data_IF_062346340177
#
_entry.id   IF_062346340177
#
_cell.length_a   1.000
_cell.length_b   1.000
_cell.length_c   1.000
_cell.angle_alpha   90.00
_cell.angle_beta   90.00
_cell.angle_gamma   90.00
#
_symmetry.space_group_name_H-M   'P 1'
#
loop_
_entity.id
_entity.type
_entity.pdbx_description
1 polymer ?
#
# COMPACT_ATOMS: atom_id res chain seq x y z
N UNK A 1 -0.73 6.52 6.05
CA UNK A 1 -0.32 7.67 5.49
C UNK A 1 1.81 7.59 5.12
N UNK A 2 2.13 7.40 6.42
CA UNK A 2 4.18 7.36 6.10
C UNK A 2 4.14 6.46 5.21
N UNK A 3 3.33 5.26 5.37
CA UNK A 3 4.41 3.97 4.79
C UNK A 3 3.72 4.33 3.28
N UNK A 4 2.14 4.77 3.11
CA UNK A 4 1.75 5.40 1.48
C UNK A 4 2.98 6.08 1.10
N UNK A 5 3.28 7.35 1.51
CA UNK A 5 4.56 8.30 1.15
C UNK A 5 5.84 7.46 1.07
N UNK A 6 6.43 6.29 1.80
CA UNK A 6 7.45 5.63 1.29
C UNK A 6 7.58 4.52 0.39
N UNK A 7 6.18 4.29 -0.31
CA UNK A 7 6.30 3.54 -1.31
C UNK A 7 5.95 4.19 -2.15
N UNK A 8 5.45 5.00 -2.80
CA UNK A 8 5.36 6.25 -3.49
C UNK A 8 7.06 6.74 -3.88
N UNK A 9 8.01 6.15 -3.35
CA UNK A 9 9.77 6.29 -3.63
C UNK A 9 10.03 4.98 -4.42
N UNK A 10 9.00 3.91 -4.44
CA UNK A 10 8.94 2.77 -5.65
C UNK A 10 7.32 1.71 -5.86
N UNK A 11 7.17 2.76 -6.22
CA UNK A 11 5.81 2.99 -6.81
C UNK A 11 5.83 2.47 -8.79
N UNK A 12 5.52 2.62 -9.37
CA UNK A 12 5.75 2.80 -11.15
C UNK A 12 6.43 3.79 -11.90
N UNK A 13 6.38 4.91 -10.74
CA UNK A 13 6.77 5.95 -11.51
C UNK A 13 8.35 6.20 -10.30
N UNK A 14 7.83 6.28 -9.27
CA UNK A 14 9.27 6.72 -8.47
C UNK A 14 10.31 5.28 -8.18
N UNK A 15 9.96 4.17 -8.74
CA UNK A 15 11.14 3.44 -8.84
C UNK A 15 12.14 3.83 -9.84
N UNK A 16 11.52 4.48 -10.66
CA UNK A 16 12.44 5.10 -11.57
C UNK A 16 13.76 6.42 -11.73
N UNK A 17 12.91 6.75 -10.09
CA UNK A 17 14.70 7.59 -9.96
C UNK A 17 15.25 6.81 -8.53
N UNK A 18 16.60 7.50 -8.72
CA UNK A 18 17.58 6.30 -7.64
C UNK A 18 17.51 7.33 -6.43
N UNK A 19 18.12 6.93 -5.59
CA UNK A 19 18.60 7.72 -3.97
C UNK A 19 18.94 8.47 -4.22
N UNK A 20 19.30 9.58 -5.16
CA UNK A 20 19.83 11.26 -4.87
C UNK A 20 18.35 11.82 -5.54
N UNK A 21 17.58 11.00 -6.33
CA UNK A 21 16.41 11.79 -7.25
C UNK A 21 16.68 11.93 -8.76
N UNK A 22 17.56 11.13 -9.18
CA UNK A 22 18.10 10.82 -10.55
C UNK A 22 17.06 9.75 -11.50
N UNK A 23 16.56 10.41 -12.45
CA UNK A 23 15.73 9.72 -13.48
C UNK A 23 17.08 8.69 -13.91
N UNK A 24 17.42 7.43 -13.84
CA UNK A 24 17.72 6.71 -14.08
C UNK A 24 17.43 5.08 -14.58
N UNK A 25 17.53 3.88 -15.00
CA UNK A 25 17.28 2.73 -14.72
C UNK A 25 18.67 2.13 -13.60
N UNK A 26 18.37 1.84 -12.49
CA UNK A 26 19.23 1.18 -11.04
C UNK A 26 18.46 0.06 -10.99
N UNK A 27 17.50 -0.65 -11.37
CA UNK A 27 17.14 -1.98 -11.57
C UNK A 27 17.71 -2.94 -12.45
N UNK A 28 17.91 -3.96 -12.68
CA UNK A 28 17.93 -5.19 -13.65
C UNK A 28 16.53 -4.94 -14.09
N UNK A 29 16.92 -5.43 -15.96
CA UNK A 29 15.28 -5.43 -15.98
C UNK A 29 14.74 -6.73 -16.03
N UNK A 30 15.21 -7.61 -16.05
CA UNK A 30 14.15 -8.54 -15.12
C UNK A 30 13.68 -8.56 -13.86
N UNK A 31 14.24 -7.10 -13.18
CA UNK A 31 13.15 -7.11 -12.00
C UNK A 31 12.18 -6.12 -12.10
N UNK A 32 12.50 -5.55 -13.14
CA UNK A 32 11.17 -4.34 -13.89
C UNK A 32 9.92 -5.46 -14.38
N UNK A 33 10.77 -5.93 -15.09
CA UNK A 33 9.54 -7.29 -15.86
C UNK A 33 9.00 -7.96 -14.32
N UNK A 34 9.21 -7.90 -13.60
CA UNK A 34 8.47 -9.21 -12.67
C UNK A 34 7.66 -7.99 -11.54
N UNK A 35 8.10 -6.58 -11.34
CA UNK A 35 7.75 -6.04 -10.99
C UNK A 35 6.45 -5.27 -12.04
N UNK A 36 5.86 -4.88 -13.11
CA UNK A 36 5.18 -5.16 -14.19
C UNK A 36 4.03 -6.32 -13.93
N UNK A 37 4.56 -7.28 -13.95
CA UNK A 37 3.91 -8.16 -13.76
C UNK A 37 3.15 -8.45 -12.45
N UNK A 38 3.54 -8.16 -11.54
CA UNK A 38 2.69 -7.85 -9.58
C UNK A 38 1.91 -6.69 -10.18
N UNK A 39 2.30 -5.42 -10.18
CA UNK A 39 1.51 -4.10 -10.47
C UNK A 39 0.13 -4.78 -11.33
N UNK A 40 0.13 -5.14 -12.08
CA UNK A 40 -1.09 -6.18 -13.15
C UNK A 40 -2.01 -6.29 -12.83
N UNK A 41 -1.47 -6.97 -11.45
CA UNK A 41 -2.96 -7.54 -10.49
C UNK A 41 -3.54 -6.44 -10.13
N UNK A 42 -3.19 -5.29 -9.21
CA UNK A 42 -3.98 -4.08 -9.19
C UNK A 42 -4.23 -3.33 -9.89
N UNK A 43 -3.93 -3.53 -11.71
CA UNK A 43 -4.31 -2.58 -12.89
C UNK A 43 -5.66 -3.41 -13.04
N UNK A 44 -6.02 -4.71 -13.30
CA UNK A 44 -6.95 -5.79 -13.20
C UNK A 44 -8.02 -5.35 -12.30
N UNK A 45 -7.34 -5.55 -10.70
CA UNK A 45 -8.14 -5.46 -9.65
C UNK A 45 -9.19 -4.16 -9.52
N UNK A 46 -8.71 -3.34 -9.68
CA UNK A 46 -9.01 -1.47 -9.59
C UNK A 46 -9.93 -1.46 -10.43
N UNK A 47 -9.71 -1.77 -11.88
CA UNK A 47 -10.10 -1.48 -13.10
C UNK A 47 -11.72 -2.56 -13.26
N UNK A 48 -11.90 -3.37 -12.56
CA UNK A 48 -13.14 -4.12 -12.08
C UNK A 48 -14.22 -3.10 -11.09
N UNK A 49 -13.90 -2.37 -10.57
CA UNK A 49 -14.88 -1.39 -9.38
C UNK A 49 -15.20 -0.29 -10.37
N UNK A 50 -16.92 -0.26 -10.24
CA UNK A 50 -17.30 0.75 -10.62
C UNK A 50 -18.17 1.92 -9.65
N UNK A 51 -17.93 2.71 -9.92
CA UNK A 51 -18.98 3.86 -9.32
C UNK A 51 -19.96 4.02 -10.27
N UNK A 52 -21.02 4.93 -9.89
CA UNK A 52 -22.65 5.02 -10.95
C UNK A 52 -22.79 4.96 -11.65
N UNK A 53 -21.76 2.86 -12.41
CA UNK A 53 -22.21 3.04 -13.83
C UNK A 53 -20.49 3.04 -14.41
N UNK A 54 -19.92 3.91 -13.79
CA UNK A 54 -18.65 4.30 -14.47
C UNK A 54 -17.89 3.58 -13.91
N UNK A 55 -16.43 2.97 -14.85
CA UNK A 55 -15.27 2.13 -14.88
C UNK A 55 -14.53 2.70 -13.84
N UNK A 56 -13.54 2.45 -12.81
CA UNK A 56 -12.39 3.16 -12.20
C UNK A 56 -11.68 2.69 -13.18
N UNK A 57 -10.57 3.48 -13.93
CA UNK A 57 -9.45 3.55 -14.17
C UNK A 57 -7.99 3.21 -13.45
N UNK A 58 -7.64 1.47 -13.29
CA UNK A 58 -6.81 1.14 -12.63
C UNK A 58 -5.47 1.39 -12.97
N UNK A 59 -5.38 1.41 -14.44
CA UNK A 59 -3.63 1.77 -15.04
C UNK A 59 -3.88 3.37 -14.25
N UNK A 60 -4.58 3.91 -14.43
CA UNK A 60 -4.15 6.18 -14.07
C UNK A 60 -4.40 6.02 -12.84
N UNK A 61 -5.08 5.18 -11.93
CA UNK A 61 -5.01 4.90 -10.24
C UNK A 61 -4.27 4.04 -9.83
N UNK A 62 -2.74 3.38 -10.67
CA UNK A 62 -1.86 2.51 -10.39
C UNK A 62 -0.88 2.88 -9.06
N UNK A 63 -0.37 4.30 -9.33
CA UNK A 63 0.70 4.54 -8.16
C UNK A 63 -0.19 4.60 -7.19
N UNK A 64 -0.66 5.19 -6.76
CA UNK A 64 -2.08 5.25 -5.42
C UNK A 64 -2.05 4.01 -4.98
N UNK A 65 -2.74 2.86 -6.08
CA UNK A 65 -2.95 1.93 -5.49
C UNK A 65 -1.96 1.21 -4.63
N UNK A 66 -0.72 1.10 -5.51
CA UNK A 66 0.61 0.33 -5.05
C UNK A 66 1.06 1.03 -3.31
N UNK A 67 1.08 2.63 -3.73
CA UNK A 67 1.02 2.89 -2.27
C UNK A 67 -0.06 3.01 -1.02
N UNK A 68 -0.87 2.75 -1.34
CA UNK A 68 -1.89 2.43 -0.21
C UNK A 68 -2.10 1.19 -0.02
N UNK A 69 -1.53 -0.07 -0.87
CA UNK A 69 -1.79 -1.21 -0.69
C UNK A 69 -0.15 -1.56 0.31
N UNK A 70 0.43 -1.15 -0.15
CA UNK A 70 2.13 -0.93 0.57
C UNK A 70 2.07 -0.14 2.24
N UNK A 71 1.15 0.76 2.06
CA UNK A 71 1.49 1.77 3.01
C UNK A 71 0.71 0.97 4.37
N UNK A 72 -0.08 0.73 4.07
CA UNK A 72 -1.30 -0.60 5.06
C UNK A 72 -0.36 -1.64 5.59
N UNK A 73 -0.03 -2.45 4.73
CA UNK A 73 1.15 -3.67 5.03
C UNK A 73 2.21 -3.08 5.89
N UNK A 74 2.92 -2.31 5.76
CA UNK A 74 3.84 -1.64 6.11
C UNK A 74 3.35 -1.20 7.56
N UNK A 75 2.69 -0.40 7.67
CA UNK A 75 2.46 0.31 8.82
C UNK A 75 1.17 -1.23 9.76
N UNK A 76 0.57 -1.99 9.27
CA UNK A 76 0.10 -2.78 10.13
C UNK A 76 1.24 -3.46 10.23
N UNK A 77 2.20 -4.83 9.78
CA UNK A 77 3.64 -4.67 10.27
C UNK A 77 3.86 -3.89 11.25
N UNK A 78 4.41 -2.53 11.01
CA UNK A 78 5.08 -1.95 12.05
C UNK A 78 3.54 -2.15 13.94
N UNK A 79 2.60 -2.07 13.76
CA UNK A 79 2.08 -2.12 14.79
C UNK A 79 2.09 -3.36 15.54
N UNK A 80 2.05 -4.81 14.59
CA UNK A 80 2.28 -6.14 15.34
C UNK A 80 3.83 -5.93 15.76
N UNK A 81 4.87 -5.36 15.80
CA UNK A 81 5.90 -5.62 15.89
C UNK A 81 6.41 -4.75 17.10
N UNK A 82 5.80 -3.62 17.18
CA UNK A 82 5.18 -2.81 18.75
C UNK A 82 4.63 -3.55 20.04
N UNK A 83 3.32 -4.25 19.43
CA UNK A 83 3.10 -5.23 19.89
C UNK A 83 3.65 -6.34 20.44
N UNK A 84 4.52 -6.88 19.60
CA UNK A 84 5.58 -8.05 20.00
C UNK A 84 6.48 -7.50 21.38
N UNK A 85 6.80 -6.37 21.08
CA UNK A 85 7.90 -5.81 21.89
C UNK A 85 7.17 -4.80 23.22
N UNK A 86 6.04 -4.78 23.28
CA UNK A 86 5.02 -3.88 24.70
C UNK A 86 4.23 -4.52 24.87
N UNK A 87 3.63 -5.88 23.86
CA UNK A 87 2.42 -6.58 24.77
C UNK A 87 1.48 -5.72 24.16
N UNK A 88 0.33 -6.19 24.46
CA UNK A 88 -0.83 -5.92 23.90
C UNK A 88 -1.84 -5.41 24.73
N UNK A 89 -2.35 -3.81 24.20
CA UNK A 89 -3.01 -2.66 24.41
C UNK A 89 -4.48 -3.31 25.03
N UNK A 90 -4.45 -2.44 26.02
CA UNK A 90 -6.29 -2.48 26.39
C UNK A 90 -7.37 -2.39 25.54
N UNK A 91 -8.01 -3.20 25.14
CA UNK A 91 -9.16 -2.71 24.44
C UNK A 91 -10.42 -1.62 24.72
N UNK A 92 -10.42 -0.92 23.40
CA UNK A 92 -11.68 -0.23 23.66
C UNK A 92 -12.96 -0.50 24.41
N UNK A 93 -13.48 0.46 25.39
CA UNK A 93 -14.92 -0.33 25.53
C UNK A 93 -16.41 -0.24 24.82
N UNK A 94 -17.19 -0.44 24.74
CA UNK A 94 -18.17 -0.98 24.05
C UNK A 94 -18.23 -1.26 22.70
N UNK A 95 -17.18 -1.16 21.96
CA UNK A 95 -16.65 -1.68 20.55
C UNK A 95 -16.86 -3.46 20.42
N UNK A 96 -16.37 -4.04 21.04
CA UNK A 96 -17.18 -5.55 21.21
C UNK A 96 -15.51 -5.90 19.55
N UNK A 97 -14.54 -4.73 19.74
CA UNK A 97 -13.45 -5.31 18.50
C UNK A 97 -12.44 -5.15 19.24
N UNK A 98 -11.21 -6.21 18.95
CA UNK A 98 -9.97 -6.47 18.86
C UNK A 98 -8.71 -5.49 18.41
N UNK A 99 -8.07 -4.70 18.69
CA UNK A 99 -7.22 -4.15 18.31
C UNK A 99 -6.52 -3.83 16.92
N UNK A 100 -6.40 -5.41 16.31
CA UNK A 100 -6.23 -6.05 15.31
C UNK A 100 -7.53 -5.13 14.39
N UNK A 101 -8.19 -5.63 14.96
CA UNK A 101 -9.73 -5.14 14.09
C UNK A 101 -9.73 -3.68 13.80
N UNK A 102 -9.32 -3.04 15.12
CA UNK A 102 -9.74 -1.62 15.19
C UNK A 102 -8.73 -0.79 14.46
N UNK A 103 -7.38 -1.36 14.41
CA UNK A 103 -6.39 -0.87 13.49
C UNK A 103 -7.29 -0.61 11.75
N UNK A 104 -7.81 -1.39 11.20
CA UNK A 104 -8.34 -1.50 10.01
C UNK A 104 -9.77 -0.57 10.00
N UNK A 105 -10.31 -0.50 11.26
CA UNK A 105 -11.27 0.10 11.56
C UNK A 105 -11.08 1.67 11.14
N UNK A 106 -9.69 1.98 11.90
CA UNK A 106 -9.27 3.34 11.89
C UNK A 106 -8.83 3.85 10.23
N UNK A 107 -8.13 2.81 10.10
CA UNK A 107 -8.04 3.41 8.67
C UNK A 107 -8.98 3.66 7.80
N UNK A 108 -10.52 2.60 8.04
CA UNK A 108 -11.06 2.85 6.71
C UNK A 108 -12.09 4.59 7.49
N UNK A 109 -11.81 4.65 8.26
CA UNK A 109 -12.79 6.09 8.71
C UNK A 109 -12.07 7.12 8.22
#
# INVERSE_FOLDING_TARGET
MVGHELTHAFDDQGREYDKDGNLRPWWKNSSVEAFKQHTQCLVEQYGNYSVNREAVNGKHTLGENIADNGGLKAAYRAYRNWVKKNGEEASLPALGLTNDQLFFVAFAQ
#
